data_IF_937063443175
#
_entry.id   IF_937063443175
#
_cell.length_a   1.000
_cell.length_b   1.000
_cell.length_c   1.000
_cell.angle_alpha   90.00
_cell.angle_beta   90.00
_cell.angle_gamma   90.00
#
_symmetry.space_group_name_H-M   'P 1'
#
loop_
_entity.id
_entity.type
_entity.pdbx_description
1 polymer ?
#
# COMPACT_ATOMS: atom_id res chain seq x y z
N UNK A 1 8.43 -56.13 29.88
CA UNK A 1 7.36 -55.96 29.01
C UNK A 1 8.33 -55.47 28.03
N UNK A 2 8.97 -56.01 26.79
CA UNK A 2 9.82 -55.42 26.31
C UNK A 2 8.88 -54.72 25.11
N UNK A 3 8.85 -53.58 24.93
CA UNK A 3 8.38 -52.74 23.93
C UNK A 3 8.81 -52.97 22.47
N UNK A 4 8.85 -53.54 21.06
CA UNK A 4 9.29 -53.96 20.37
C UNK A 4 9.71 -52.91 19.14
N UNK A 5 11.12 -52.91 19.83
CA UNK A 5 12.06 -52.12 18.77
C UNK A 5 11.31 -51.61 17.28
N UNK A 6 11.28 -52.68 16.76
CA UNK A 6 10.35 -52.53 15.58
C UNK A 6 9.08 -51.96 15.29
N UNK A 7 8.39 -51.83 16.10
CA UNK A 7 7.06 -51.41 16.63
C UNK A 7 7.27 -49.77 16.87
N UNK A 8 8.54 -49.64 17.48
CA UNK A 8 8.55 -47.49 17.52
C UNK A 8 9.58 -46.99 16.11
N UNK A 9 10.03 -47.81 15.62
CA UNK A 9 10.95 -47.71 14.58
C UNK A 9 9.52 -47.38 13.33
N UNK A 10 8.45 -48.09 13.22
CA UNK A 10 7.47 -48.45 12.19
C UNK A 10 6.82 -46.68 12.62
N UNK A 11 6.27 -46.94 13.44
CA UNK A 11 5.54 -45.85 14.31
C UNK A 11 6.16 -44.45 13.89
N UNK A 12 7.74 -44.34 14.22
CA UNK A 12 8.17 -43.16 14.11
C UNK A 12 8.78 -42.92 12.76
N UNK A 13 8.54 -43.94 11.73
CA UNK A 13 8.76 -43.53 10.38
C UNK A 13 7.45 -42.99 9.62
N UNK A 14 6.39 -43.54 9.84
CA UNK A 14 5.39 -42.99 9.28
C UNK A 14 4.56 -41.57 10.35
N UNK A 15 4.85 -41.02 11.20
CA UNK A 15 4.74 -39.81 11.76
C UNK A 15 6.07 -38.90 10.98
N UNK A 16 7.00 -39.25 11.21
CA UNK A 16 7.94 -38.49 10.22
C UNK A 16 7.97 -38.32 8.43
N UNK A 17 7.53 -39.02 8.12
CA UNK A 17 7.20 -39.58 6.66
C UNK A 17 5.61 -38.59 6.42
N UNK A 18 4.80 -38.31 6.99
CA UNK A 18 3.76 -37.83 6.97
C UNK A 18 4.07 -36.13 7.70
N UNK A 19 4.77 -35.73 8.18
CA UNK A 19 5.48 -34.53 9.14
C UNK A 19 6.02 -34.13 7.78
N UNK A 20 7.16 -34.79 7.03
CA UNK A 20 7.59 -34.22 5.90
C UNK A 20 6.88 -33.59 4.67
N UNK A 21 5.66 -34.09 4.27
CA UNK A 21 5.07 -34.18 2.99
C UNK A 21 3.81 -33.07 3.48
N UNK A 22 3.49 -32.89 4.84
CA UNK A 22 2.63 -31.93 5.46
C UNK A 22 3.31 -30.25 5.08
N UNK A 23 4.89 -30.19 5.84
CA UNK A 23 5.37 -29.11 5.49
C UNK A 23 5.76 -28.67 4.04
N UNK A 24 5.92 -30.00 3.16
CA UNK A 24 5.97 -29.16 1.96
C UNK A 24 4.62 -28.91 1.14
N UNK A 25 3.68 -29.09 1.62
CA UNK A 25 2.46 -28.74 1.36
C UNK A 25 2.47 -27.27 1.62
N UNK A 26 2.82 -26.95 3.10
CA UNK A 26 2.59 -25.56 3.63
C UNK A 26 3.03 -24.72 2.65
N UNK A 27 4.29 -25.43 2.39
CA UNK A 27 5.60 -24.30 2.36
C UNK A 27 5.33 -23.78 0.53
N UNK A 28 4.44 -25.17 -0.43
CA UNK A 28 3.93 -24.65 -1.41
C UNK A 28 2.33 -23.99 -1.47
N UNK A 29 1.54 -23.90 -0.63
CA UNK A 29 0.67 -22.74 -0.05
C UNK A 29 0.99 -21.52 0.18
N UNK A 30 1.97 -21.52 1.33
CA UNK A 30 2.33 -19.90 1.30
C UNK A 30 2.99 -19.10 0.51
N UNK A 31 4.23 -20.41 -0.48
CA UNK A 31 4.71 -19.79 -1.79
C UNK A 31 4.05 -19.07 -3.07
N UNK A 32 2.67 -19.73 -3.08
CA UNK A 32 1.34 -19.22 -3.84
C UNK A 32 1.06 -17.74 -3.35
N UNK A 33 0.34 -18.05 -1.95
CA UNK A 33 -0.22 -16.78 -1.12
C UNK A 33 0.63 -15.80 -1.45
N UNK A 34 1.83 -15.91 -0.75
CA UNK A 34 2.70 -14.54 -0.96
C UNK A 34 3.02 -14.40 -2.40
N UNK A 35 3.29 -14.87 -3.68
CA UNK A 35 2.87 -15.16 -5.30
C UNK A 35 2.13 -14.32 -5.55
N UNK A 36 0.59 -14.82 -5.09
CA UNK A 36 -0.60 -14.13 -5.38
C UNK A 36 -0.72 -12.69 -4.80
N UNK A 37 -0.09 -12.58 -3.37
CA UNK A 37 -0.44 -10.84 -3.10
C UNK A 37 0.54 -10.10 -3.83
N UNK A 38 1.92 -10.56 -4.49
CA UNK A 38 2.89 -9.75 -4.89
C UNK A 38 2.26 -9.61 -6.32
N UNK A 39 2.15 -10.20 -7.40
CA UNK A 39 1.12 -10.36 -8.51
C UNK A 39 -0.44 -9.97 -8.42
N UNK A 40 -0.64 -9.31 -7.63
CA UNK A 40 -1.97 -8.39 -7.63
C UNK A 40 -1.27 -7.15 -8.28
N UNK A 41 -0.77 -7.14 -9.51
CA UNK A 41 -0.61 -6.44 -10.38
C UNK A 41 -1.39 -5.27 -10.74
N UNK A 42 -2.82 -5.74 -10.37
CA UNK A 42 -4.14 -4.95 -10.01
C UNK A 42 -3.84 -3.79 -9.38
N UNK A 43 -3.57 -4.68 -8.02
CA UNK A 43 -3.51 -3.70 -6.70
C UNK A 43 -2.49 -2.82 -6.52
N UNK A 44 -1.32 -2.61 -7.18
CA UNK A 44 -0.15 -2.14 -7.98
C UNK A 44 -0.36 -1.22 -8.80
N UNK A 45 -1.17 -1.46 -9.89
CA UNK A 45 -1.45 -0.49 -10.96
C UNK A 45 -2.75 0.57 -10.48
N UNK A 46 -3.46 -0.24 -10.00
CA UNK A 46 -4.66 0.95 -9.15
C UNK A 46 -3.92 1.93 -8.01
N UNK A 47 -2.57 1.61 -7.51
CA UNK A 47 -1.91 2.54 -6.13
C UNK A 47 -1.01 3.40 -7.27
N UNK A 48 -0.64 3.10 -8.25
CA UNK A 48 0.44 4.15 -9.24
C UNK A 48 -0.61 5.00 -9.86
N UNK A 49 -1.81 4.42 -10.38
CA UNK A 49 -2.69 5.25 -10.99
C UNK A 49 -3.22 6.26 -9.84
N UNK A 50 -3.73 5.74 -8.63
CA UNK A 50 -3.91 6.69 -7.63
C UNK A 50 -3.33 7.85 -7.02
N UNK A 51 -1.74 7.31 -6.96
CA UNK A 51 -0.88 8.32 -6.68
C UNK A 51 -0.67 9.54 -8.10
N UNK A 52 -1.19 8.77 -9.09
CA UNK A 52 -0.82 9.86 -10.47
C UNK A 52 -2.22 10.62 -10.20
N UNK A 53 -3.30 10.53 -9.85
CA UNK A 53 -4.74 10.95 -10.10
C UNK A 53 -4.71 12.28 -9.01
N UNK A 54 -3.98 11.90 -7.37
CA UNK A 54 -3.91 12.85 -6.42
C UNK A 54 -3.05 13.89 -6.73
N UNK A 55 -1.77 13.58 -7.78
CA UNK A 55 -1.30 14.67 -7.72
C UNK A 55 -1.45 15.82 -8.67
N UNK A 56 -2.57 14.40 -10.16
CA UNK A 56 -3.02 15.57 -11.04
C UNK A 56 -4.54 16.53 -10.19
N UNK A 57 -5.04 16.21 -9.41
CA UNK A 57 -5.80 16.65 -8.82
C UNK A 57 -5.37 18.05 -7.96
N UNK A 58 -3.95 17.72 -7.49
CA UNK A 58 -3.47 19.01 -6.58
C UNK A 58 -2.50 19.80 -7.89
N UNK A 59 -1.85 19.82 -9.03
CA UNK A 59 -1.86 20.34 -9.86
C UNK A 59 -3.11 21.17 -10.39
N UNK A 60 -3.96 20.85 -10.38
CA UNK A 60 -5.27 21.58 -10.99
C UNK A 60 -5.84 22.59 -10.05
N UNK A 61 -5.49 21.92 -8.71
CA UNK A 61 -6.14 22.78 -7.50
C UNK A 61 -5.06 23.94 -7.59
N UNK A 62 -3.94 23.48 -7.69
CA UNK A 62 -2.74 24.62 -8.18
C UNK A 62 -3.08 25.80 -9.08
N UNK A 63 -3.27 25.44 -10.15
CA UNK A 63 -3.80 26.17 -11.15
C UNK A 63 -4.70 27.18 -11.05
N UNK A 64 -5.85 26.62 -10.45
CA UNK A 64 -7.02 27.24 -10.07
C UNK A 64 -6.68 27.75 -9.00
N UNK A 65 -5.80 28.09 -8.02
CA UNK A 65 -5.76 29.00 -6.94
C UNK A 65 -5.03 30.13 -7.55
N UNK A 66 -3.80 29.80 -8.32
CA UNK A 66 -3.42 30.90 -8.72
C UNK A 66 -4.15 32.06 -9.93
N UNK A 67 -5.15 31.41 -10.40
CA UNK A 67 -6.00 32.66 -11.22
C UNK A 67 -7.06 32.72 -10.66
N UNK A 68 -7.63 32.27 -9.63
CA UNK A 68 -8.82 33.15 -8.84
C UNK A 68 -7.71 33.40 -6.97
N UNK A 69 -7.00 33.30 -7.38
CA UNK A 69 -6.37 34.32 -6.07
C UNK A 69 -6.56 33.84 -4.81
N UNK A 70 -7.14 32.85 -4.10
CA UNK A 70 -7.26 32.38 -3.52
C UNK A 70 -8.01 30.88 -3.33
N UNK A 71 -7.68 30.24 -2.36
CA UNK A 71 -9.06 28.90 -2.24
C UNK A 71 -9.86 29.06 -1.15
N UNK A 72 -10.82 28.14 -1.90
CA UNK A 72 -12.40 28.38 -0.53
C UNK A 72 -11.55 26.95 0.77
N UNK A 73 -12.01 27.34 2.14
CA UNK A 73 -11.77 26.35 3.15
C UNK A 73 -12.03 24.94 3.17
N UNK A 74 -13.70 25.00 2.76
CA UNK A 74 -13.41 23.58 2.27
C UNK A 74 -12.73 22.64 1.16
N UNK A 75 -12.43 23.66 -0.41
CA UNK A 75 -11.77 22.78 -1.27
C UNK A 75 -10.36 22.63 -0.43
N UNK A 76 -9.92 23.73 0.67
CA UNK A 76 -8.56 23.38 1.20
C UNK A 76 -8.51 21.96 2.48
N UNK A 77 -9.70 22.00 2.88
CA UNK A 77 -9.93 20.73 3.94
C UNK A 77 -9.80 19.46 2.71
N UNK A 78 -10.19 19.62 1.64
CA UNK A 78 -9.95 18.63 0.80
C UNK A 78 -8.99 18.06 -0.13
N UNK A 79 -8.01 19.22 -0.21
CA UNK A 79 -6.76 19.13 -0.98
C UNK A 79 -6.03 18.44 0.33
N UNK A 80 -5.81 19.00 1.48
CA UNK A 80 -5.06 18.30 2.81
C UNK A 80 -5.36 16.91 2.35
N UNK A 81 -6.73 16.44 2.68
CA UNK A 81 -7.29 15.10 3.02
C UNK A 81 -5.98 14.56 2.00
N UNK A 82 -6.59 14.85 0.99
CA UNK A 82 -5.59 14.25 -0.69
C UNK A 82 -4.47 13.98 -0.23
N UNK A 83 -3.46 14.79 0.13
CA UNK A 83 -2.25 15.30 0.28
C UNK A 83 -1.37 14.13 1.46
N UNK A 84 -2.35 13.87 2.28
CA UNK A 84 -1.93 13.06 3.45
C UNK A 84 -1.80 11.72 3.10
N UNK A 85 -3.17 11.42 2.38
CA UNK A 85 -3.12 10.24 1.40
C UNK A 85 -1.56 10.04 0.83
N UNK A 86 -1.58 11.08 -0.47
CA UNK A 86 -0.36 11.26 -0.99
C UNK A 86 0.85 10.78 -0.53
N UNK A 87 1.31 11.36 0.38
CA UNK A 87 2.46 11.16 1.20
C UNK A 87 2.58 9.76 1.63
N UNK A 88 1.15 9.32 2.55
CA UNK A 88 1.03 7.76 2.82
C UNK A 88 1.41 7.11 1.98
N UNK A 89 0.64 7.11 0.59
CA UNK A 89 1.69 6.10 -0.34
C UNK A 89 2.97 6.36 -1.52
N UNK A 90 3.60 6.51 -0.17
CA UNK A 90 5.23 7.21 -0.92
C UNK A 90 5.35 8.24 -1.74
N UNK A 91 4.79 9.41 -1.58
CA UNK A 91 4.36 10.73 -2.85
C UNK A 91 6.00 11.48 -2.85
N UNK A 92 6.06 12.23 -4.10
CA UNK A 92 7.01 12.93 -3.91
C UNK A 92 7.53 14.37 -3.57
N UNK A 93 8.32 15.04 -4.01
CA UNK A 93 8.57 16.20 -3.03
C UNK A 93 8.22 17.47 -3.98
N UNK A 94 7.98 17.40 -5.56
CA UNK A 94 7.29 18.13 -6.64
C UNK A 94 5.58 18.08 -5.98
N UNK A 95 4.87 17.89 -5.60
CA UNK A 95 3.87 18.17 -5.18
C UNK A 95 3.92 18.53 -3.31
N UNK A 96 4.11 18.27 -2.80
CA UNK A 96 4.66 19.09 -1.40
C UNK A 96 5.19 20.50 -1.89
N UNK A 97 5.85 20.85 -3.12
CA UNK A 97 6.15 22.26 -3.34
C UNK A 97 4.98 22.69 -3.76
N UNK A 98 3.74 21.88 -4.14
CA UNK A 98 2.69 22.50 -5.25
C UNK A 98 1.49 22.92 -4.46
N UNK A 99 1.47 21.77 -3.05
CA UNK A 99 1.05 22.52 -1.77
C UNK A 99 0.98 23.27 -0.72
N UNK A 100 2.42 23.64 -0.40
CA UNK A 100 2.87 24.63 0.01
C UNK A 100 2.73 25.82 -0.99
N UNK A 101 3.18 25.90 -2.28
CA UNK A 101 2.14 27.18 -3.16
C UNK A 101 0.99 27.45 -2.67
N UNK A 102 -0.28 26.22 -2.60
CA UNK A 102 -1.57 26.45 -2.41
C UNK A 102 -2.06 26.90 -0.89
N UNK A 103 -1.16 26.77 -0.14
CA UNK A 103 -1.22 27.22 1.55
C UNK A 103 -0.83 28.67 1.67
N UNK A 104 0.04 29.10 0.39
CA UNK A 104 0.72 30.47 0.76
C UNK A 104 -0.61 31.32 -0.26
N UNK A 105 -0.85 30.87 -1.16
CA UNK A 105 -1.96 31.47 -2.12
C UNK A 105 -3.35 31.53 -1.15
N UNK A 106 -3.59 30.60 -0.52
CA UNK A 106 -4.77 30.79 0.46
C UNK A 106 -4.31 32.09 1.93
N UNK A 107 -3.60 31.93 2.15
CA UNK A 107 -2.83 32.65 3.04
C UNK A 107 -2.82 34.21 2.71
N UNK A 108 -2.63 34.33 1.60
CA UNK A 108 -2.42 35.32 0.75
C UNK A 108 -4.09 36.05 0.22
N UNK A 109 -5.01 35.22 0.05
CA UNK A 109 -5.78 35.42 -0.95
C UNK A 109 -7.26 36.26 0.72
N UNK A 110 -7.00 35.91 1.70
CA UNK A 110 -7.63 36.75 2.20
C UNK A 110 -7.77 38.36 2.32
N UNK A 111 -8.55 38.27 1.48
CA UNK A 111 -8.84 39.91 1.33
C UNK A 111 -10.29 40.19 0.86
#
# INVERSE_FOLDING_TARGET
MSVNLDIILYICGVITSTSAAVAIVIKLINKKITRTIEENSVIRNIHTALVSQIRYQIDTALRRAKAEGHVSNYSMSALESLFEVYKAMGGNGFVESEMEEIRKINQNGGK
#
